data_IF_019962072705
#
_entry.id   IF_019962072705
#
_cell.length_a   1.000
_cell.length_b   1.000
_cell.length_c   1.000
_cell.angle_alpha   90.00
_cell.angle_beta   90.00
_cell.angle_gamma   90.00
#
_symmetry.space_group_name_H-M   'P 1'
#
loop_
_entity.id
_entity.type
_entity.pdbx_description
1 polymer ?
#
# COMPACT_ATOMS: atom_id res chain seq x y z
N UNK A 1 -3.52 -11.59 -84.44
CA UNK A 1 -4.34 -11.21 -83.35
C UNK A 1 -5.35 -11.83 -82.76
N UNK A 2 -4.96 -12.10 -81.46
CA UNK A 2 -5.94 -12.79 -80.72
C UNK A 2 -5.63 -12.51 -78.87
N UNK A 3 -6.14 -11.56 -78.53
CA UNK A 3 -5.65 -10.60 -77.19
C UNK A 3 -6.28 -12.08 -76.34
N UNK A 4 -4.79 -12.14 -75.32
CA UNK A 4 -5.31 -13.23 -74.09
C UNK A 4 -4.97 -12.52 -72.91
N UNK A 5 -6.57 -12.07 -72.43
CA UNK A 5 -6.49 -11.33 -71.01
C UNK A 5 -6.50 -12.36 -70.12
N UNK A 6 -5.32 -12.15 -69.59
CA UNK A 6 -5.15 -12.37 -67.98
C UNK A 6 -5.75 -12.06 -66.81
N UNK A 7 -7.23 -12.39 -66.22
CA UNK A 7 -7.46 -12.05 -65.20
C UNK A 7 -6.65 -12.86 -64.03
N UNK A 8 -6.16 -11.39 -63.33
CA UNK A 8 -5.31 -11.48 -62.24
C UNK A 8 -6.30 -11.47 -61.13
N UNK A 9 -6.79 -12.53 -59.91
CA UNK A 9 -6.93 -12.77 -58.75
C UNK A 9 -6.59 -12.28 -58.25
N UNK A 10 -6.55 -11.07 -57.48
CA UNK A 10 -6.01 -10.10 -56.52
C UNK A 10 -6.42 -10.84 -55.22
N UNK A 11 -6.37 -12.26 -54.44
CA UNK A 11 -6.74 -12.34 -53.23
C UNK A 11 -5.95 -11.11 -52.04
N UNK A 12 -7.32 -10.49 -51.38
CA UNK A 12 -7.00 -9.75 -50.61
C UNK A 12 -6.71 -10.90 -49.33
N UNK A 13 -5.38 -11.00 -48.81
CA UNK A 13 -4.62 -11.24 -47.84
C UNK A 13 -5.13 -10.66 -46.58
N UNK A 14 -6.34 -10.54 -45.70
CA UNK A 14 -6.43 -10.08 -44.56
C UNK A 14 -5.10 -10.66 -43.08
N UNK A 15 -4.19 -9.88 -43.71
CA UNK A 15 -2.96 -9.70 -42.50
C UNK A 15 -3.99 -9.78 -40.95
N UNK A 16 -4.34 -10.72 -40.78
CA UNK A 16 -4.57 -10.43 -39.37
C UNK A 16 -3.41 -10.50 -38.67
N UNK A 17 -3.32 -9.04 -37.91
CA UNK A 17 -1.79 -8.14 -37.37
C UNK A 17 -2.02 -10.16 -35.72
N UNK A 18 -0.73 -10.42 -36.27
CA UNK A 18 -0.88 -11.58 -34.99
C UNK A 18 -0.23 -10.54 -33.91
N UNK A 19 -1.49 -10.85 -32.95
CA UNK A 19 -1.63 -10.48 -31.75
C UNK A 19 -0.45 -11.78 -30.58
N UNK A 20 0.90 -10.74 -31.04
CA UNK A 20 2.34 -11.85 -30.22
C UNK A 20 1.43 -11.74 -28.84
N UNK A 21 1.41 -13.04 -28.03
CA UNK A 21 1.39 -12.81 -26.75
C UNK A 21 2.62 -12.35 -25.91
N UNK A 22 2.25 -11.35 -25.30
CA UNK A 22 3.57 -11.14 -24.65
C UNK A 22 3.96 -11.62 -23.14
N UNK A 23 4.71 -12.10 -22.21
CA UNK A 23 4.31 -11.62 -20.92
C UNK A 23 4.34 -10.39 -20.02
N UNK A 24 3.63 -9.97 -19.11
CA UNK A 24 3.70 -9.05 -18.08
C UNK A 24 4.30 -9.34 -17.28
N UNK A 25 4.91 -9.08 -16.59
CA UNK A 25 5.70 -8.90 -15.32
C UNK A 25 5.28 -7.83 -14.45
N UNK A 26 4.52 -8.44 -13.01
CA UNK A 26 4.53 -7.40 -12.00
C UNK A 26 5.27 -7.40 -10.89
N UNK A 27 6.06 -6.03 -10.94
CA UNK A 27 6.52 -6.50 -9.12
C UNK A 27 5.81 -5.61 -8.09
N UNK A 28 5.08 -6.54 -7.28
CA UNK A 28 4.54 -5.86 -6.66
C UNK A 28 4.65 -6.92 -4.93
N UNK A 29 3.31 -6.42 -3.86
CA UNK A 29 3.93 -7.26 -2.96
C UNK A 29 3.31 -8.90 -2.88
N UNK A 30 3.94 -9.96 -2.43
CA UNK A 30 3.20 -11.18 -1.62
C UNK A 30 1.79 -11.19 -1.89
N UNK A 31 0.36 -12.02 -2.74
CA UNK A 31 -0.60 -12.32 -2.05
C UNK A 31 -1.19 -10.69 -2.68
N UNK A 32 -0.80 -9.72 -3.31
CA UNK A 32 -1.86 -8.79 -3.57
C UNK A 32 -2.13 -8.61 -5.09
N UNK A 33 -2.28 -9.74 -5.77
CA UNK A 33 -3.32 -10.07 -6.94
C UNK A 33 -3.78 -11.06 -7.02
N UNK A 34 -4.44 -11.82 -7.29
CA UNK A 34 -5.58 -12.57 -7.10
C UNK A 34 -5.25 -13.33 -8.34
N UNK A 35 -4.73 -14.81 -7.94
CA UNK A 35 -3.94 -15.58 -8.73
C UNK A 35 -5.34 -16.39 -9.78
N UNK A 36 -6.89 -16.17 -9.22
CA UNK A 36 -7.53 -16.39 -10.48
C UNK A 36 -8.13 -15.33 -11.66
N UNK A 37 -7.96 -14.25 -10.78
CA UNK A 37 -7.88 -13.13 -12.00
C UNK A 37 -6.62 -13.08 -12.85
N UNK A 38 -5.62 -13.76 -12.38
CA UNK A 38 -4.73 -13.76 -13.30
C UNK A 38 -5.12 -14.62 -14.54
N UNK A 39 -5.41 -15.97 -13.25
CA UNK A 39 -5.30 -17.09 -14.99
C UNK A 39 -6.75 -16.92 -16.09
N UNK A 40 -7.86 -15.78 -15.26
CA UNK A 40 -9.05 -14.96 -15.95
C UNK A 40 -8.50 -14.16 -17.41
N UNK A 41 -7.43 -13.44 -16.51
CA UNK A 41 -6.53 -12.51 -17.52
C UNK A 41 -6.02 -13.22 -18.88
N UNK A 42 -5.16 -14.45 -18.21
CA UNK A 42 -4.42 -14.53 -19.46
C UNK A 42 -5.31 -15.48 -20.48
N UNK A 43 -6.60 -16.07 -19.99
CA UNK A 43 -7.66 -16.80 -21.06
C UNK A 43 -7.98 -15.70 -21.83
N UNK A 44 -8.85 -15.07 -20.98
CA UNK A 44 -9.30 -13.65 -22.29
C UNK A 44 -8.49 -12.78 -23.43
N UNK A 45 -7.13 -12.52 -22.82
CA UNK A 45 -5.97 -11.64 -23.30
C UNK A 45 -5.07 -12.65 -24.39
N UNK A 46 -4.94 -14.16 -24.04
CA UNK A 46 -3.83 -14.24 -24.51
C UNK A 46 -2.40 -13.81 -24.08
N UNK A 47 -1.96 -13.50 -22.66
CA UNK A 47 -1.05 -12.94 -22.19
C UNK A 47 -0.63 -13.90 -21.55
N UNK A 48 0.49 -13.66 -20.92
CA UNK A 48 0.74 -13.88 -19.46
C UNK A 48 1.46 -13.53 -18.58
N UNK A 49 1.20 -13.12 -17.50
CA UNK A 49 1.61 -12.63 -16.14
C UNK A 49 2.48 -13.51 -15.04
N UNK A 50 3.64 -12.72 -15.08
CA UNK A 50 4.60 -13.00 -13.60
C UNK A 50 4.61 -12.05 -12.83
N UNK A 51 4.07 -12.40 -11.40
CA UNK A 51 4.19 -11.33 -10.33
C UNK A 51 5.45 -11.64 -9.62
N UNK A 52 5.92 -10.93 -9.42
CA UNK A 52 7.91 -10.70 -8.97
C UNK A 52 7.72 -10.06 -7.84
N UNK A 53 7.70 -10.61 -6.40
CA UNK A 53 7.89 -9.80 -5.08
C UNK A 53 9.11 -9.33 -4.46
N UNK A 54 8.30 -8.05 -3.73
CA UNK A 54 9.48 -7.06 -2.70
C UNK A 54 9.11 -7.55 -1.68
N UNK A 55 9.93 -7.54 -0.55
CA UNK A 55 9.78 -7.30 0.44
C UNK A 55 9.66 -6.18 1.89
N UNK A 56 10.11 -5.41 0.86
CA UNK A 56 10.19 -3.46 1.26
C UNK A 56 9.88 -2.95 0.23
N UNK A 57 9.41 -2.01 0.63
CA UNK A 57 9.47 -0.19 0.14
C UNK A 57 10.98 -0.03 -0.18
N UNK A 58 11.88 -0.08 0.59
CA UNK A 58 13.42 0.62 0.14
C UNK A 58 14.07 -0.66 -0.66
N UNK A 59 13.77 -2.03 -1.22
CA UNK A 59 14.41 -3.19 -2.05
C UNK A 59 13.53 -2.63 -3.31
N UNK A 60 11.80 -2.39 -2.99
CA UNK A 60 11.09 -1.68 -4.17
C UNK A 60 11.89 -0.17 -4.53
N UNK A 61 12.22 0.01 -4.03
CA UNK A 61 12.64 2.08 -5.09
C UNK A 61 13.97 1.57 -5.19
N UNK A 62 14.72 1.33 -5.23
CA UNK A 62 16.02 0.54 -5.22
C UNK A 62 16.19 0.02 -6.41
N UNK A 63 15.69 -0.96 -6.88
CA UNK A 63 15.39 -1.63 -8.31
C UNK A 63 14.36 -0.44 -8.81
N UNK A 64 13.27 0.21 -8.80
CA UNK A 64 12.85 1.07 -10.00
C UNK A 64 13.74 2.09 -10.39
N UNK A 65 14.26 2.54 -8.98
CA UNK A 65 15.63 3.58 -9.69
C UNK A 65 16.44 3.48 -10.24
N UNK A 66 17.27 1.77 -10.78
CA UNK A 66 18.03 1.15 -11.47
C UNK A 66 17.51 0.94 -12.45
N UNK A 67 18.59 0.30 -13.16
CA UNK A 67 18.65 -0.64 -14.59
C UNK A 67 17.64 -1.91 -14.29
N UNK A 68 17.53 -2.36 -13.28
CA UNK A 68 17.45 -3.76 -12.74
C UNK A 68 15.55 -3.52 -13.22
N UNK A 69 14.84 -2.16 -13.09
CA UNK A 69 13.35 -2.06 -13.58
C UNK A 69 12.99 -2.35 -14.99
N UNK A 70 13.89 -2.67 -15.84
CA UNK A 70 13.61 -2.49 -17.16
C UNK A 70 13.15 -4.28 -17.50
N UNK A 71 13.45 -4.78 -16.47
CA UNK A 71 13.09 -6.72 -16.21
C UNK A 71 11.40 -6.35 -15.97
N UNK A 72 11.15 -4.81 -15.52
CA UNK A 72 9.43 -5.33 -15.34
C UNK A 72 8.19 -4.63 -16.01
N UNK A 73 7.12 -4.65 -15.78
CA UNK A 73 6.24 -3.98 -16.89
C UNK A 73 5.46 -2.86 -16.48
N UNK A 74 4.98 -3.45 -15.01
CA UNK A 74 4.02 -3.22 -13.97
C UNK A 74 4.86 -2.91 -12.52
N UNK A 75 4.34 -1.54 -11.55
CA UNK A 75 5.01 -2.15 -10.60
C UNK A 75 3.97 -1.40 -9.52
N UNK A 76 3.67 -2.00 -8.20
CA UNK A 76 2.85 -0.99 -7.06
C UNK A 76 4.14 -0.31 -6.08
N UNK A 77 3.86 1.14 -6.61
CA UNK A 77 4.61 1.77 -5.90
C UNK A 77 3.24 2.53 -4.63
N UNK A 78 3.77 3.49 -3.93
CA UNK A 78 2.60 3.94 -2.73
C UNK A 78 2.73 5.03 -3.29
N UNK A 79 1.60 5.50 -2.43
CA UNK A 79 1.34 7.15 -3.21
C UNK A 79 2.17 8.45 -3.12
N UNK A 80 3.47 8.25 -1.94
CA UNK A 80 4.09 9.43 -1.49
C UNK A 80 5.42 9.28 -2.32
N UNK A 81 5.48 7.77 -2.70
CA UNK A 81 6.77 7.55 -3.12
C UNK A 81 6.79 7.71 -4.80
N UNK A 82 5.33 7.69 -5.47
CA UNK A 82 4.85 7.74 -6.85
C UNK A 82 5.34 9.37 -7.00
N UNK A 83 4.74 10.12 -6.63
CA UNK A 83 5.26 11.39 -6.56
C UNK A 83 6.33 12.22 -6.98
N UNK A 84 7.08 11.44 -5.99
CA UNK A 84 8.77 11.34 -5.88
C UNK A 84 9.49 11.12 -7.14
N UNK A 85 9.25 10.09 -7.00
CA UNK A 85 9.54 9.00 -8.46
C UNK A 85 9.25 9.93 -10.04
N UNK A 86 7.93 10.18 -9.92
CA UNK A 86 7.20 10.95 -11.25
C UNK A 86 8.01 12.16 -11.26
N UNK A 87 8.25 13.21 -10.25
CA UNK A 87 9.47 14.59 -10.25
C UNK A 87 10.73 14.05 -10.83
N UNK A 88 11.14 12.92 -10.24
CA UNK A 88 12.67 12.90 -10.84
C UNK A 88 12.91 11.95 -12.07
N UNK A 89 11.86 11.97 -12.99
CA UNK A 89 12.03 11.71 -14.25
C UNK A 89 12.23 9.50 -14.45
N UNK A 90 11.32 9.57 -13.35
CA UNK A 90 11.66 8.00 -12.82
C UNK A 90 10.40 7.17 -13.53
N UNK A 91 9.21 7.56 -14.09
CA UNK A 91 8.06 6.98 -14.18
C UNK A 91 7.32 7.74 -15.37
N UNK A 92 7.02 6.83 -16.54
CA UNK A 92 5.73 7.44 -17.57
C UNK A 92 4.44 7.47 -17.54
N UNK A 93 3.51 8.53 -17.94
CA UNK A 93 2.65 8.89 -18.32
C UNK A 93 1.44 7.75 -18.63
N UNK A 94 0.35 7.29 -17.04
CA UNK A 94 -0.25 6.51 -17.62
C UNK A 94 -1.92 6.82 -18.08
N UNK A 95 -1.97 8.42 -17.68
CA UNK A 95 -2.85 9.29 -17.91
C UNK A 95 -4.19 9.09 -19.04
N UNK A 96 -3.41 8.08 -19.79
CA UNK A 96 -4.24 7.93 -21.34
C UNK A 96 -4.09 6.12 -21.44
N UNK A 97 -4.64 5.48 -20.05
CA UNK A 97 -4.30 3.91 -20.14
C UNK A 97 -5.72 3.33 -19.92
N UNK A 98 -6.05 4.18 -19.16
CA UNK A 98 -7.55 3.62 -18.78
C UNK A 98 -8.69 3.95 -20.03
N UNK A 99 -9.57 2.79 -20.69
CA UNK A 99 -10.56 3.39 -21.62
C UNK A 99 -11.80 4.08 -20.97
N UNK A 100 -12.28 3.86 -19.66
CA UNK A 100 -13.23 4.81 -18.96
C UNK A 100 -12.37 5.59 -18.76
N UNK A 101 -11.39 6.09 -18.85
CA UNK A 101 -10.48 7.23 -18.12
C UNK A 101 -10.74 6.41 -16.34
N UNK A 102 -10.50 7.78 -15.77
CA UNK A 102 -9.91 7.16 -14.14
C UNK A 102 -11.53 7.48 -13.01
N UNK A 103 -12.92 7.25 -14.45
CA UNK A 103 -13.93 7.65 -13.46
C UNK A 103 -14.33 6.99 -12.21
N UNK A 104 -13.99 5.76 -12.39
CA UNK A 104 -14.14 4.75 -11.28
C UNK A 104 -13.60 4.91 -9.91
N UNK A 105 -12.43 5.92 -9.75
CA UNK A 105 -12.01 6.49 -8.72
C UNK A 105 -11.99 7.47 -8.07
N UNK A 106 -12.22 7.41 -6.52
CA UNK A 106 -12.17 8.85 -5.82
C UNK A 106 -10.95 10.15 -6.52
N UNK A 107 -11.65 10.87 -6.34
CA UNK A 107 -10.65 12.27 -6.12
C UNK A 107 -9.22 11.97 -5.85
N UNK A 108 -9.35 11.40 -4.24
CA UNK A 108 -7.96 11.63 -3.36
C UNK A 108 -7.06 10.36 -4.06
N UNK A 109 -7.36 9.19 -4.21
CA UNK A 109 -7.07 8.29 -4.68
C UNK A 109 -6.61 8.51 -6.28
N UNK A 110 -7.53 9.37 -7.03
CA UNK A 110 -6.18 10.01 -8.40
C UNK A 110 -5.35 11.13 -8.21
N UNK A 111 -5.48 12.06 -7.39
CA UNK A 111 -4.46 12.83 -6.91
C UNK A 111 -3.58 12.14 -6.72
N UNK A 112 -3.34 11.39 -5.58
CA UNK A 112 -2.34 10.91 -5.01
C UNK A 112 -1.44 9.70 -5.91
N UNK A 113 -2.57 9.10 -6.93
CA UNK A 113 -1.55 8.46 -7.92
C UNK A 113 -0.92 9.42 -9.30
N UNK A 114 -1.72 10.60 -9.35
CA UNK A 114 -1.22 11.39 -10.48
C UNK A 114 -1.16 11.07 -12.03
N UNK A 115 -0.69 11.21 -12.67
CA UNK A 115 -0.44 11.15 -13.92
C UNK A 115 0.41 9.82 -14.28
N UNK A 116 1.16 9.27 -12.83
CA UNK A 116 2.24 8.17 -13.14
C UNK A 116 1.77 6.99 -12.51
N UNK A 117 0.55 7.18 -12.51
CA UNK A 117 -0.04 5.71 -11.49
C UNK A 117 -1.51 6.08 -11.95
N UNK A 118 -1.92 4.45 -11.99
CA UNK A 118 -3.68 3.98 -11.50
C UNK A 118 -3.86 3.26 -10.47
N UNK A 119 -4.55 4.18 -9.95
CA UNK A 119 -5.10 4.00 -8.20
C UNK A 119 -5.31 2.14 -8.61
N UNK A 120 -5.08 1.68 -7.05
CA UNK A 120 -5.31 0.30 -7.45
C UNK A 120 -5.62 0.08 -5.97
N UNK A 121 -5.49 0.32 -4.64
CA UNK A 121 -5.48 -0.36 -3.15
C UNK A 121 -5.49 1.14 -2.69
N UNK A 122 -6.15 1.19 -1.17
CA UNK A 122 -6.12 2.30 -0.27
C UNK A 122 -6.34 1.54 0.84
N UNK A 123 -5.95 1.86 2.29
CA UNK A 123 -6.87 1.61 3.42
C UNK A 123 -6.07 2.84 4.52
N UNK A 124 -5.87 2.48 5.59
CA UNK A 124 -6.28 3.03 7.05
C UNK A 124 -4.74 2.44 7.31
N UNK A 125 -3.57 3.19 8.29
CA UNK A 125 -2.78 2.72 9.44
C UNK A 125 -3.67 2.70 10.81
N UNK A 126 -4.19 2.01 11.30
CA UNK A 126 -4.50 1.94 12.83
C UNK A 126 -4.02 1.16 13.44
N UNK A 127 -4.39 0.69 14.86
CA UNK A 127 -4.03 -0.08 15.92
C UNK A 127 -4.81 -2.05 15.52
N UNK A 128 -4.30 -2.98 15.50
CA UNK A 128 -4.55 -4.26 16.09
C UNK A 128 -4.29 -4.35 17.89
N UNK A 129 -4.76 -4.90 18.13
CA UNK A 129 -4.83 -5.55 19.97
C UNK A 129 -5.56 -6.58 20.41
N UNK A 130 -5.49 -7.21 21.28
CA UNK A 130 -5.51 -8.54 21.87
C UNK A 130 -6.86 -8.03 22.69
N UNK A 131 -8.39 -8.45 22.38
CA UNK A 131 -9.56 -8.26 22.98
C UNK A 131 -9.29 -8.83 24.72
N UNK A 132 -8.61 -10.08 24.53
CA UNK A 132 -8.38 -10.74 26.07
C UNK A 132 -7.44 -10.01 27.25
N UNK A 133 -6.34 -9.08 26.21
CA UNK A 133 -5.35 -8.69 27.16
C UNK A 133 -6.09 -6.78 27.42
N UNK A 134 -6.35 -6.15 26.21
CA UNK A 134 -6.43 -4.77 26.77
C UNK A 134 -8.60 -4.83 26.51
N UNK A 135 -8.88 -4.81 27.61
CA UNK A 135 -10.42 -4.77 28.19
C UNK A 135 -10.76 -3.17 27.81
N UNK A 136 -10.27 -2.53 28.09
CA UNK A 136 -10.54 -1.21 27.59
C UNK A 136 -10.86 -0.19 26.67
N UNK A 137 -10.35 -1.05 25.62
CA UNK A 137 -9.87 -0.97 23.72
C UNK A 137 -8.58 -0.11 23.90
N UNK A 138 -8.60 0.33 22.05
CA UNK A 138 -7.59 1.42 22.21
C UNK A 138 -8.85 2.63 21.38
N UNK A 139 -8.83 3.62 22.05
CA UNK A 139 -9.61 4.43 21.17
C UNK A 139 -8.70 6.00 20.76
N UNK A 140 -7.80 5.85 21.30
CA UNK A 140 -6.75 6.82 21.32
C UNK A 140 -5.54 6.64 20.73
N UNK A 141 -4.82 7.46 19.86
CA UNK A 141 -2.99 6.99 19.54
C UNK A 141 -2.23 7.23 20.81
N UNK A 142 -2.86 8.24 21.36
CA UNK A 142 -1.54 8.12 22.99
C UNK A 142 -1.98 6.75 23.88
N UNK A 143 -3.63 6.17 24.14
CA UNK A 143 -3.73 5.03 24.62
C UNK A 143 -2.24 4.04 23.73
N UNK A 144 -2.06 3.92 22.88
CA UNK A 144 -1.04 2.98 22.41
C UNK A 144 0.35 3.30 23.30
N UNK A 145 0.50 4.45 23.18
CA UNK A 145 1.70 5.02 24.01
C UNK A 145 1.53 4.19 25.88
N UNK A 146 0.50 5.21 26.18
CA UNK A 146 0.24 4.69 27.79
C UNK A 146 0.30 3.30 28.34
N UNK A 147 -0.18 2.46 26.95
CA UNK A 147 -0.28 0.99 27.41
C UNK A 147 1.14 0.34 27.19
N UNK A 148 1.99 0.63 26.67
CA UNK A 148 3.16 0.43 26.65
C UNK A 148 4.24 0.96 27.71
N UNK A 149 4.07 1.81 28.42
CA UNK A 149 4.45 2.46 29.32
C UNK A 149 4.03 1.54 30.88
N UNK A 150 2.46 0.69 30.67
CA UNK A 150 1.76 0.49 31.89
C UNK A 150 2.23 -1.03 31.65
N UNK A 151 2.59 -1.37 30.24
CA UNK A 151 2.86 -2.85 29.83
C UNK A 151 3.88 -2.87 28.94
N UNK A 152 5.23 -2.88 29.71
CA UNK A 152 6.23 -3.00 28.78
C UNK A 152 6.55 -4.03 28.22
N UNK A 153 7.16 -4.41 26.60
CA UNK A 153 7.83 -5.15 25.97
C UNK A 153 6.35 -5.57 25.54
N UNK A 154 4.91 -5.39 25.30
CA UNK A 154 3.72 -5.87 24.43
C UNK A 154 3.66 -5.06 23.24
N UNK A 155 3.92 -3.99 22.94
CA UNK A 155 3.65 -2.73 21.87
C UNK A 155 4.85 -3.16 21.21
N UNK A 156 4.08 -3.10 19.34
CA UNK A 156 4.95 -2.84 18.12
C UNK A 156 4.08 -1.83 17.54
N UNK A 157 5.46 -1.28 17.40
CA UNK A 157 4.68 0.34 15.94
C UNK A 157 5.97 -0.06 15.16
N UNK A 158 5.58 0.65 13.87
CA UNK A 158 6.31 0.39 12.81
C UNK A 158 7.93 0.80 12.58
N UNK A 159 8.95 0.72 11.74
CA UNK A 159 9.96 1.36 11.59
C UNK A 159 10.28 1.95 10.47
N UNK A 160 9.37 2.97 10.22
CA UNK A 160 9.34 3.73 9.57
C UNK A 160 8.85 4.94 9.98
N UNK A 161 10.09 5.91 9.56
CA UNK A 161 10.34 7.33 10.04
C UNK A 161 8.51 9.00 9.95
N UNK A 162 7.93 8.54 8.63
CA UNK A 162 6.84 9.19 8.53
C UNK A 162 5.83 8.38 9.40
N UNK A 163 5.52 7.19 9.17
CA UNK A 163 5.00 6.61 10.26
C UNK A 163 4.91 6.73 11.72
N UNK A 164 5.94 6.10 12.32
CA UNK A 164 6.52 6.30 13.57
C UNK A 164 6.22 7.99 13.95
N UNK A 165 6.98 8.94 13.66
CA UNK A 165 6.12 10.45 13.79
C UNK A 165 5.09 10.93 13.46
N UNK A 166 4.42 10.45 12.69
CA UNK A 166 2.80 10.67 12.75
C UNK A 166 1.82 10.10 13.69
N UNK A 167 2.10 9.08 14.54
CA UNK A 167 1.43 8.35 15.20
C UNK A 167 1.68 9.11 16.54
N UNK A 168 2.97 9.79 16.84
CA UNK A 168 3.07 10.32 17.75
C UNK A 168 2.55 11.65 17.94
N UNK A 169 2.28 12.69 17.06
CA UNK A 169 1.92 13.91 16.39
C UNK A 169 0.25 13.43 16.56
N UNK A 170 -0.35 12.51 16.04
CA UNK A 170 -1.32 12.30 16.13
C UNK A 170 -1.58 12.13 17.82
N UNK A 171 -1.34 11.81 18.38
CA UNK A 171 -1.52 11.38 19.80
C UNK A 171 -1.13 12.72 20.81
N UNK A 172 -0.56 13.63 20.15
CA UNK A 172 -0.21 14.92 20.46
C UNK A 172 -1.24 15.90 19.91
N UNK A 173 -2.17 15.51 19.02
CA UNK A 173 -3.35 16.37 18.18
C UNK A 173 -2.38 17.49 17.50
N UNK A 174 -1.37 16.82 16.75
CA UNK A 174 -0.70 17.33 15.63
C UNK A 174 -0.92 17.39 14.30
N UNK A 175 -0.52 17.47 13.36
CA UNK A 175 -0.95 17.03 11.87
C UNK A 175 0.15 16.43 11.86
N UNK A 176 -0.09 15.29 11.13
CA UNK A 176 0.76 13.77 11.36
C UNK A 176 1.63 14.42 10.33
N UNK A 177 1.30 14.89 9.46
CA UNK A 177 2.20 15.34 8.29
C UNK A 177 3.37 17.26 8.56
N UNK A 178 2.64 17.53 9.74
CA UNK A 178 3.23 18.63 9.73
C UNK A 178 5.32 18.77 9.40
N UNK A 179 5.45 19.82 9.59
CA UNK A 179 7.19 19.99 9.05
C UNK A 179 7.31 20.77 9.88
N UNK A 180 6.47 21.25 11.11
CA UNK A 180 7.04 21.85 12.59
C UNK A 180 8.28 21.71 13.16
N UNK A 181 9.09 22.19 13.60
CA UNK A 181 10.02 21.45 14.24
C UNK A 181 9.94 21.60 15.86
N UNK A 182 8.89 22.46 16.45
CA UNK A 182 8.57 22.30 17.89
C UNK A 182 7.75 21.00 18.03
N UNK A 183 6.78 21.00 17.06
CA UNK A 183 5.69 20.01 17.03
C UNK A 183 6.80 18.62 16.63
N UNK A 184 6.92 18.34 15.88
CA UNK A 184 8.27 17.57 15.66
C UNK A 184 9.30 17.26 17.43
N UNK A 185 9.50 18.16 17.90
CA UNK A 185 10.72 18.08 19.27
C UNK A 185 9.55 17.46 20.22
N UNK A 186 8.09 17.77 20.09
CA UNK A 186 7.26 16.87 21.54
C UNK A 186 7.47 15.54 20.55
N UNK A 187 6.96 15.12 19.70
CA UNK A 187 6.94 13.78 19.12
C UNK A 187 7.99 13.42 19.55
N UNK A 188 9.66 13.33 19.22
CA UNK A 188 10.39 12.78 19.52
C UNK A 188 10.38 12.73 20.89
N UNK A 189 10.53 13.69 22.20
CA UNK A 189 9.94 13.61 23.65
C UNK A 189 9.20 12.35 23.81
N UNK A 190 7.57 12.16 23.61
CA UNK A 190 7.15 11.27 23.52
C UNK A 190 7.53 10.07 23.09
N UNK A 191 8.18 9.73 21.94
CA UNK A 191 8.95 8.73 21.37
C UNK A 191 9.77 8.07 22.60
N UNK A 192 10.74 8.85 22.59
CA UNK A 192 11.74 8.81 23.99
C UNK A 192 11.37 8.44 25.13
N UNK A 193 10.04 8.36 25.52
CA UNK A 193 9.92 8.13 26.72
C UNK A 193 9.30 6.99 26.81
N UNK A 194 8.64 6.52 25.72
CA UNK A 194 8.34 5.13 25.65
C UNK A 194 9.24 3.70 25.30
N UNK A 195 10.12 4.63 24.49
CA UNK A 195 11.54 3.46 23.49
C UNK A 195 11.58 2.30 23.82
N UNK A 196 12.18 2.52 25.23
CA UNK A 196 12.77 1.23 26.29
C UNK A 196 11.23 -0.04 26.55
N UNK A 197 10.42 0.35 26.19
CA UNK A 197 8.82 0.13 26.90
C UNK A 197 8.41 -0.63 25.72
N UNK A 198 8.58 -0.11 24.50
CA UNK A 198 8.52 -1.00 23.14
C UNK A 198 9.01 -2.76 23.03
N UNK A 199 8.07 -3.32 23.00
CA UNK A 199 8.45 -4.60 22.28
C UNK A 199 9.52 -5.01 21.19
N UNK A 200 9.26 -3.75 20.10
CA UNK A 200 9.52 -3.83 19.12
C UNK A 200 9.68 -2.44 18.09
N UNK A 201 10.40 -1.79 17.58
CA UNK A 201 10.45 -0.63 16.36
C UNK A 201 10.66 -1.58 14.87
N UNK A 202 9.86 -2.37 14.03
CA UNK A 202 9.58 -3.23 12.97
C UNK A 202 7.79 -3.72 12.67
N UNK A 203 7.62 -3.94 11.59
CA UNK A 203 7.15 -4.30 10.82
C UNK A 203 6.13 -5.30 11.87
N UNK A 204 4.86 -5.25 12.26
CA UNK A 204 4.35 -5.82 13.11
C UNK A 204 3.66 -7.42 12.32
N UNK A 205 3.17 -7.42 10.97
CA UNK A 205 3.38 -8.70 10.15
C UNK A 205 4.57 -9.66 10.22
N UNK A 206 5.84 -8.77 9.88
CA UNK A 206 7.09 -9.66 10.02
C UNK A 206 7.46 -10.08 11.55
N UNK A 207 7.06 -9.38 12.94
CA UNK A 207 7.08 -9.86 14.02
C UNK A 207 6.68 -10.82 14.39
N UNK A 208 4.69 -11.36 13.56
CA UNK A 208 4.04 -12.22 13.91
C UNK A 208 4.59 -12.97 13.40
N UNK A 209 5.51 -13.19 12.16
CA UNK A 209 6.09 -14.17 11.65
C UNK A 209 6.74 -15.03 12.09
N UNK A 210 8.21 -14.10 12.50
CA UNK A 210 8.72 -14.75 13.44
C UNK A 210 8.69 -14.90 14.62
N UNK A 211 7.77 -14.68 15.13
CA UNK A 211 7.80 -15.28 16.77
C UNK A 211 6.52 -16.39 17.03
N UNK A 212 5.76 -16.35 15.75
CA UNK A 212 4.28 -17.46 15.64
C UNK A 212 3.58 -17.34 17.14
N UNK A 213 3.35 -18.73 16.99
CA UNK A 213 2.42 -18.52 18.44
C UNK A 213 3.58 -18.44 20.16
N UNK A 214 4.76 -17.62 19.70
CA UNK A 214 5.67 -17.05 20.53
C UNK A 214 5.45 -15.93 21.02
N UNK A 215 4.78 -15.46 19.96
CA UNK A 215 4.58 -14.09 20.65
C UNK A 215 4.23 -13.46 21.29
N UNK A 216 4.68 -11.73 21.87
CA UNK A 216 4.72 -11.56 22.99
C UNK A 216 3.41 -9.91 23.02
N UNK A 217 3.43 -9.70 21.31
CA UNK A 217 2.57 -8.23 21.04
C UNK A 217 1.36 -8.63 21.72
N UNK A 218 0.95 -7.81 22.32
CA UNK A 218 -0.50 -7.07 23.02
C UNK A 218 -1.35 -6.37 22.08
N UNK A 219 -0.64 -4.86 21.27
CA UNK A 219 -1.04 -4.59 20.72
C UNK A 219 0.11 -4.04 19.81
N UNK A 220 -0.51 -3.43 18.17
CA UNK A 220 0.59 -3.16 17.34
C UNK A 220 0.02 -2.40 16.16
N UNK A 221 1.01 -1.30 16.04
CA UNK A 221 0.43 -0.39 14.99
C UNK A 221 0.91 -0.84 13.55
N UNK A 222 -0.47 -1.01 12.70
CA UNK A 222 -0.47 -2.01 11.44
C UNK A 222 -1.28 -0.97 10.23
N UNK A 223 -1.20 -1.80 8.84
CA UNK A 223 -2.05 -1.09 8.10
C UNK A 223 -3.22 -1.96 8.12
N UNK A 224 -4.19 -1.34 7.78
CA UNK A 224 -6.08 -2.04 7.23
C UNK A 224 -5.34 -3.20 6.52
N UNK A 225 -5.71 -4.28 6.32
CA UNK A 225 -5.40 -5.77 5.83
C UNK A 225 -4.75 -7.07 6.84
N UNK A 226 -4.21 -5.99 7.33
CA UNK A 226 -2.39 -6.99 7.75
C UNK A 226 -3.47 -7.44 9.48
N UNK A 227 -4.48 -7.07 9.78
CA UNK A 227 -5.19 -7.65 11.08
C UNK A 227 -5.23 -9.61 10.76
N UNK A 228 -5.54 -10.10 9.75
CA UNK A 228 -5.81 -11.50 9.41
C UNK A 228 -4.74 -12.32 9.37
N UNK A 229 -3.82 -11.91 8.54
CA UNK A 229 -2.03 -12.07 8.36
C UNK A 229 -1.63 -12.42 10.00
N UNK A 230 -1.26 -11.52 10.89
CA UNK A 230 -0.87 -11.09 12.54
C UNK A 230 -2.12 -12.49 13.10
N UNK A 231 -3.50 -12.33 13.31
CA UNK A 231 -4.04 -13.30 14.06
C UNK A 231 -3.44 -14.66 13.52
N UNK A 232 -3.20 -15.54 11.96
CA UNK A 232 -2.86 -16.51 11.56
C UNK A 232 -1.31 -16.50 11.76
N UNK A 233 -0.37 -15.80 11.61
CA UNK A 233 0.87 -16.67 12.08
C UNK A 233 1.00 -16.39 13.53
N UNK A 234 0.20 -15.82 14.49
CA UNK A 234 0.37 -15.85 15.86
C UNK A 234 -0.62 -17.32 16.23
N UNK A 235 -1.47 -17.82 15.87
CA UNK A 235 -2.44 -18.70 16.14
C UNK A 235 -3.54 -18.29 17.45
N UNK A 236 -3.81 -17.01 17.15
CA UNK A 236 -4.43 -15.89 18.24
C UNK A 236 -6.15 -15.62 17.46
N UNK A 237 -6.81 -15.88 18.04
CA UNK A 237 -8.29 -15.01 17.10
C UNK A 237 -9.11 -13.52 17.45
N UNK A 238 -8.87 -13.46 18.67
CA UNK A 238 -8.96 -12.24 19.27
C UNK A 238 -8.23 -11.06 19.28
N UNK A 239 -7.73 -10.98 18.23
CA UNK A 239 -7.25 -9.40 17.66
C UNK A 239 -8.57 -8.79 17.00
N UNK A 240 -8.54 -7.04 17.58
CA UNK A 240 -9.26 -6.39 17.14
C UNK A 240 -8.45 -4.86 16.31
N UNK A 241 -9.17 -5.16 15.15
CA UNK A 241 -8.35 -3.70 14.61
C UNK A 241 -9.48 -2.45 15.18
N UNK A 242 -8.56 -1.04 15.03
CA UNK A 242 -9.50 0.42 15.29
C UNK A 242 -9.00 1.27 14.62
N UNK A 243 -9.59 2.36 14.74
CA UNK A 243 -9.01 3.33 14.31
C UNK A 243 -9.33 4.47 15.49
N UNK A 244 -8.04 4.92 15.54
CA UNK A 244 -7.97 6.12 17.12
C UNK A 244 -8.87 7.26 16.74
N UNK A 245 -9.63 8.16 17.48
CA UNK A 245 -10.55 9.13 16.80
C UNK A 245 -9.88 10.26 16.47
N UNK A 246 -8.59 10.75 16.79
CA UNK A 246 -7.59 11.41 16.20
C UNK A 246 -7.71 11.46 14.84
N UNK A 247 -8.38 10.27 14.28
CA UNK A 247 -7.84 9.92 12.79
C UNK A 247 -6.89 9.48 12.54
N UNK A 248 -6.52 9.18 11.12
CA UNK A 248 -5.26 8.39 10.35
C UNK A 248 -4.80 8.45 9.25
N UNK A 249 -3.65 8.06 9.01
CA UNK A 249 -2.81 8.39 7.75
C UNK A 249 -3.67 7.22 6.55
N UNK A 250 -4.02 7.89 5.77
CA UNK A 250 -4.06 7.05 4.38
C UNK A 250 -3.51 6.22 3.32
N UNK A 251 -3.13 5.46 3.23
CA UNK A 251 -1.99 4.83 2.35
C UNK A 251 -3.13 4.38 0.74
N UNK A 252 -2.45 4.79 -0.28
CA UNK A 252 -2.65 4.18 -1.05
C UNK A 252 -1.31 3.85 -2.29
N UNK A 253 -1.69 2.67 -3.11
CA UNK A 253 -1.48 1.95 -3.85
C UNK A 253 -1.39 2.41 -5.17
N UNK A 254 -0.38 2.44 -6.38
CA UNK A 254 -0.82 2.65 -7.68
C UNK A 254 0.13 2.08 -8.12
N UNK A 255 -0.54 1.21 -9.52
CA UNK A 255 0.40 0.91 -10.34
C UNK A 255 0.50 2.09 -11.24
N UNK A 256 2.43 1.38 -11.75
CA UNK A 256 3.20 2.47 -12.30
C UNK A 256 3.87 2.09 -12.94
N UNK A 257 4.56 2.54 -14.08
CA UNK A 257 5.79 1.95 -14.90
C UNK A 257 6.80 2.73 -15.05
N UNK A 258 7.52 2.49 -15.95
CA UNK A 258 8.87 2.87 -15.97
C UNK A 258 8.46 3.90 -17.32
N UNK A 259 9.31 5.12 -17.41
CA UNK A 259 9.51 6.04 -17.92
C UNK A 259 10.39 5.68 -19.54
N UNK A 260 11.45 4.71 -19.29
CA UNK A 260 12.33 4.09 -20.30
C UNK A 260 11.44 3.37 -21.55
N UNK A 261 10.44 3.08 -21.69
CA UNK A 261 10.05 1.77 -22.09
C UNK A 261 8.50 2.15 -22.48
N UNK A 262 8.12 2.29 -23.83
CA UNK A 262 6.47 2.30 -24.27
C UNK A 262 5.94 1.15 -23.13
N UNK A 263 4.64 1.77 -22.70
CA UNK A 263 3.44 0.89 -21.88
C UNK A 263 3.36 -0.27 -22.94
N UNK A 264 3.46 -1.55 -22.73
CA UNK A 264 3.03 -2.41 -23.82
C UNK A 264 1.88 -2.60 -23.67
N UNK A 265 0.93 -3.80 -24.45
CA UNK A 265 0.14 -3.34 -24.51
C UNK A 265 -0.68 -4.74 -23.53
N UNK A 266 -0.36 -5.55 -23.06
CA UNK A 266 -0.74 -6.24 -22.22
C UNK A 266 -0.34 -5.55 -20.68
N UNK A 267 0.10 -4.48 -21.02
CA UNK A 267 -0.29 -3.61 -19.29
C UNK A 267 -0.79 -3.41 -19.56
N UNK A 268 -1.63 -2.31 -20.53
CA UNK A 268 -3.18 -1.45 -20.75
C UNK A 268 -3.67 -2.38 -20.66
N UNK A 269 -3.87 -3.22 -21.37
CA UNK A 269 -5.12 -4.44 -21.32
C UNK A 269 -5.23 -5.27 -19.69
N UNK A 270 -4.48 -5.26 -19.22
CA UNK A 270 -4.21 -5.84 -17.58
C UNK A 270 -5.28 -4.87 -16.55
N UNK A 271 -4.20 -3.48 -16.64
CA UNK A 271 -5.05 -2.17 -15.72
C UNK A 271 -6.39 -2.06 -16.08
N UNK A 272 -6.79 -1.86 -17.80
CA UNK A 272 -8.50 -2.26 -17.98
C UNK A 272 -9.00 -3.26 -17.77
N UNK A 273 -8.62 -4.07 -17.37
CA UNK A 273 -9.25 -5.63 -17.06
C UNK A 273 -9.27 -5.62 -15.17
N UNK A 274 -8.43 -5.09 -14.70
CA UNK A 274 -8.36 -5.93 -12.94
C UNK A 274 -9.11 -4.45 -12.72
N UNK A 275 -9.30 -2.95 -13.03
CA UNK A 275 -10.06 -2.17 -12.44
C UNK A 275 -11.45 -1.94 -13.06
N UNK A 276 -11.84 -3.02 -13.78
CA UNK A 276 -13.63 -2.87 -14.16
C UNK A 276 -13.80 -3.06 -12.36
N UNK A 277 -15.14 -2.53 -12.44
CA UNK A 277 -15.79 -2.66 -10.79
C UNK A 277 -16.26 -3.88 -10.13
N UNK A 278 -16.21 -4.94 -11.40
CA UNK A 278 -16.47 -6.42 -10.94
C UNK A 278 -15.16 -7.16 -10.39
N UNK A 279 -13.98 -6.75 -10.92
CA UNK A 279 -12.84 -7.63 -11.17
C UNK A 279 -12.13 -7.14 -9.76
N UNK A 280 -12.21 -5.65 -9.84
CA UNK A 280 -11.69 -4.81 -8.73
C UNK A 280 -12.57 -5.22 -7.35
N UNK A 281 -13.95 -5.26 -7.33
CA UNK A 281 -14.33 -6.30 -6.16
C UNK A 281 -13.21 -7.17 -5.82
N UNK A 282 -14.05 -8.59 -6.62
CA UNK A 282 -13.26 -9.96 -6.52
C UNK A 282 -11.86 -10.13 -6.50
N UNK A 283 -10.76 -9.09 -6.91
CA UNK A 283 -9.44 -9.26 -6.73
C UNK A 283 -8.92 -8.52 -5.02
N UNK A 284 -9.89 -7.44 -4.43
CA UNK A 284 -9.87 -6.79 -3.38
C UNK A 284 -10.23 -7.63 -2.08
N UNK A 285 -11.71 -8.74 -2.63
CA UNK A 285 -11.76 -10.03 -1.46
C UNK A 285 -10.91 -10.83 -1.60
N UNK A 286 -10.15 -11.72 -2.45
CA UNK A 286 -9.31 -12.55 -2.44
C UNK A 286 -7.90 -12.25 -2.08
N UNK A 287 -7.90 -10.43 -1.80
CA UNK A 287 -6.38 -10.47 -1.39
C UNK A 287 -6.80 -9.52 0.06
N UNK A 288 -7.86 -9.05 0.03
CA UNK A 288 -8.69 -8.92 1.72
C UNK A 288 -7.89 -7.67 1.92
N UNK A 289 -8.23 -6.43 0.65
CA UNK A 289 -7.53 -5.54 0.97
C UNK A 289 -8.63 -4.06 0.38
N UNK A 290 -9.02 -3.28 0.80
CA UNK A 290 -9.47 -2.17 0.33
C UNK A 290 -9.26 -1.83 -1.26
N UNK A 291 -10.38 -1.90 -2.08
CA UNK A 291 -9.84 -1.47 -3.46
C UNK A 291 -10.07 0.61 -3.41
N UNK A 292 -9.44 1.02 -4.59
CA UNK A 292 -9.49 2.25 -4.60
C UNK A 292 -10.84 2.67 -6.39
N UNK A 293 -11.13 1.80 -6.63
CA UNK A 293 -12.05 1.69 -7.63
C UNK A 293 -13.44 1.47 -6.41
N UNK A 294 -14.24 2.85 -6.60
CA UNK A 294 -15.21 3.22 -5.29
C UNK A 294 -16.65 2.42 -5.83
N UNK A 295 -16.75 1.90 -6.80
CA UNK A 295 -17.95 0.61 -7.04
C UNK A 295 -17.61 -0.40 -6.44
N UNK A 296 -16.37 -1.12 -5.73
CA UNK A 296 -16.25 -2.48 -5.61
C UNK A 296 -17.80 -2.85 -4.66
N UNK A 297 -17.92 -1.89 -4.00
CA UNK A 297 -19.20 -2.30 -2.66
C UNK A 297 -19.82 -2.57 -3.98
N UNK A 298 -20.35 -2.43 -4.59
CA UNK A 298 -21.78 -2.68 -5.36
C UNK A 298 -21.72 -4.30 -5.89
N UNK A 299 -20.53 -5.00 -5.59
CA UNK A 299 -20.19 -6.12 -6.27
C UNK A 299 -19.65 -7.29 -5.57
N UNK A 300 -19.06 -6.71 -4.10
CA UNK A 300 -18.52 -7.76 -3.20
C UNK A 300 -19.52 -8.02 -2.21
N UNK A 301 -19.22 -9.23 -1.58
CA UNK A 301 -19.81 -9.83 -0.62
C UNK A 301 -20.49 -9.08 1.08
N UNK A 302 -21.17 -9.66 1.34
CA UNK A 302 -21.40 -9.07 2.93
C UNK A 302 -20.37 -8.61 3.96
N UNK A 303 -19.37 -10.21 3.53
CA UNK A 303 -18.35 -9.89 4.86
C UNK A 303 -17.47 -9.04 4.60
N UNK A 304 -17.03 -8.88 2.85
CA UNK A 304 -15.97 -7.77 3.01
C UNK A 304 -16.34 -6.31 3.24
N UNK A 305 -17.79 -5.85 2.49
CA UNK A 305 -18.65 -4.68 2.61
C UNK A 305 -18.85 -4.40 4.24
N UNK A 306 -18.69 -5.47 4.92
CA UNK A 306 -19.24 -4.86 6.37
C UNK A 306 -17.72 -5.19 7.35
N UNK A 307 -16.67 -5.26 6.34
CA UNK A 307 -15.44 -5.50 7.51
C UNK A 307 -15.30 -4.00 7.83
N UNK A 308 -14.65 -3.77 9.46
CA UNK A 308 -14.72 -2.55 9.95
C UNK A 308 -13.12 -1.79 9.91
N UNK A 309 -12.56 -3.40 9.53
CA UNK A 309 -11.38 -2.78 9.46
C UNK A 309 -10.68 -2.17 8.02
N UNK A 310 -11.40 -2.74 6.59
CA UNK A 310 -11.24 -1.94 5.58
C UNK A 310 -12.27 -1.38 5.24
N UNK A 311 -13.38 -0.75 6.08
CA UNK A 311 -14.26 0.31 5.88
C UNK A 311 -14.73 0.50 6.95
N UNK A 312 -14.02 1.42 7.60
CA UNK A 312 -13.93 2.05 8.87
C UNK A 312 -15.22 3.08 9.37
N UNK A 313 -16.29 2.87 9.99
CA UNK A 313 -17.73 3.81 10.40
C UNK A 313 -17.00 4.84 10.94
N UNK A 314 -17.55 5.72 10.51
CA UNK A 314 -17.11 7.16 11.49
C UNK A 314 -15.87 8.14 10.79
N UNK A 315 -15.24 6.92 10.24
CA UNK A 315 -13.77 7.74 9.45
C UNK A 315 -14.31 8.94 8.42
N UNK A 316 -13.87 9.98 8.45
CA UNK A 316 -14.57 11.00 7.51
C UNK A 316 -13.23 11.96 6.87
N UNK A 317 -13.28 12.60 6.08
CA UNK A 317 -12.40 13.85 5.31
C UNK A 317 -11.59 14.88 6.48
N UNK A 318 -12.27 14.70 7.67
CA UNK A 318 -11.89 15.50 8.53
C UNK A 318 -10.90 15.16 9.52
N UNK A 319 -11.11 13.94 9.60
CA UNK A 319 -9.71 12.58 10.30
C UNK A 319 -9.25 11.74 9.66
N UNK A 320 -9.15 11.93 7.91
CA UNK A 320 -8.50 10.96 7.15
C UNK A 320 -7.02 11.89 6.34
N UNK A 321 -6.10 11.64 7.07
CA UNK A 321 -4.95 12.18 6.37
C UNK A 321 -4.06 12.22 4.98
N UNK A 322 -4.13 12.37 3.81
CA UNK A 322 -3.08 11.88 3.26
C UNK A 322 -1.78 11.65 3.28
N UNK A 323 -0.67 10.89 3.26
CA UNK A 323 0.27 10.95 2.58
C UNK A 323 0.47 12.25 1.75
N UNK A 324 1.77 13.26 2.07
CA UNK A 324 2.63 14.45 1.78
C UNK A 324 3.58 14.26 1.62
N UNK A 325 4.22 14.16 0.40
CA UNK A 325 5.62 14.74 0.59
C UNK A 325 6.18 15.88 1.43
N UNK A 326 6.93 15.81 1.56
CA UNK A 326 7.75 16.45 3.25
C UNK A 326 9.01 17.08 2.39
N UNK A 327 9.58 18.27 2.97
CA UNK A 327 10.51 18.66 2.65
C UNK A 327 11.92 17.93 3.16
N UNK A 328 12.93 18.01 1.94
CA UNK A 328 13.82 17.05 2.46
C UNK A 328 14.50 17.60 4.11
N UNK A 329 14.71 18.95 4.51
CA UNK A 329 14.31 18.89 5.75
C UNK A 329 13.76 18.27 7.07
N UNK A 330 12.85 18.62 6.78
CA UNK A 330 11.92 17.45 7.58
C UNK A 330 11.64 16.25 7.78
N UNK A 331 12.25 15.65 6.18
CA UNK A 331 12.42 14.30 5.98
C UNK A 331 13.67 13.56 7.14
N UNK A 332 15.15 14.40 6.90
CA UNK A 332 15.67 14.24 7.55
C UNK A 332 15.87 14.53 8.85
N UNK A 333 15.19 14.91 9.17
CA UNK A 333 14.98 15.60 10.64
C UNK A 333 13.91 14.40 11.18
N UNK A 334 12.99 13.68 10.67
CA UNK A 334 12.29 12.27 10.87
C UNK A 334 12.67 11.08 11.04
N UNK A 335 13.87 11.25 9.89
CA UNK A 335 15.15 10.05 10.04
C UNK A 335 15.56 10.22 10.83
N UNK A 336 16.53 11.11 11.47
CA UNK A 336 16.89 11.16 12.00
C UNK A 336 16.24 11.33 13.77
N UNK A 337 14.95 11.39 14.07
CA UNK A 337 14.59 11.39 15.09
C UNK A 337 14.56 9.57 15.41
N UNK A 338 14.09 8.91 14.16
CA UNK A 338 14.02 7.59 14.52
C UNK A 338 14.86 7.00 14.46
N UNK A 339 16.18 7.15 13.89
CA UNK A 339 17.49 6.40 14.19
C UNK A 339 17.79 7.09 15.61
N UNK A 340 17.56 7.71 16.38
CA UNK A 340 17.92 7.91 17.63
C UNK A 340 17.03 7.58 18.59
N UNK A 341 15.44 7.04 18.22
CA UNK A 341 14.96 6.30 19.13
C UNK A 341 15.29 4.60 18.87
N UNK A 342 16.18 4.44 17.90
CA UNK A 342 16.29 3.07 17.91
C UNK A 342 17.97 2.75 18.29
N UNK A 343 18.38 3.25 17.91
CA UNK A 343 19.75 3.16 18.77
C UNK A 343 20.67 4.18 20.12
N UNK A 344 20.38 4.96 20.38
CA UNK A 344 20.37 6.02 21.22
C UNK A 344 20.43 4.82 23.16
N UNK A 345 21.33 4.74 23.41
CA UNK A 345 21.22 3.82 24.88
C UNK A 345 21.37 5.75 25.91
N UNK A 346 20.36 4.61 26.74
CA UNK A 346 20.61 5.59 27.79
C UNK A 346 21.72 5.92 29.09
N UNK A 347 22.21 7.23 28.90
CA UNK A 347 23.58 7.64 29.57
C UNK A 347 23.08 7.45 31.09
N UNK A 348 22.22 6.88 31.62
CA UNK A 348 21.43 7.07 33.35
C UNK A 348 21.62 5.79 33.46
N UNK A 349 22.44 4.86 33.71
CA UNK A 349 22.97 3.91 35.04
C UNK A 349 24.21 3.85 35.11
N UNK A 350 24.95 5.01 35.91
CA UNK A 350 26.07 4.95 36.31
C UNK A 350 26.03 5.60 37.95
#
# INVERSE_FOLDING_TARGET
MRFLTCFALIGSIFLSALSFAEELKIFTWEDYISDALIEEFEEQYGHTVSQVYFENEMLRDAVVYSGKALAYDLFIIDGLTIGELGRAGVLGDLSNTLKEGNSNFTDVSRRTCGVYGVPYSNGTMGVTFRSSKVTEGITSWMDVFDYALKYPQTVVIPDDDVDTIAIALLALGFDPMTENEVELAQAYKLLMKVRERLLAIRAAVGYALDKKSGSKMEVAVIYSGEKEQIASYTEQDDWIYTIPQEGTLMWHECFSARIDRPISKASIEFLNFINTPERSALNAEDVWFASSNKHVLDFATDDYRLDEELFPTGLDSSSSFPYKTLSKEASDLRSQILFVIKNQRNETEK
#
